data_IF_983933760149
#
_entry.id   IF_983933760149
#
_cell.length_a   1.000
_cell.length_b   1.000
_cell.length_c   1.000
_cell.angle_alpha   90.00
_cell.angle_beta   90.00
_cell.angle_gamma   90.00
#
_symmetry.space_group_name_H-M   'P 1'
#
loop_
_entity.id
_entity.type
_entity.pdbx_description
1 polymer ?
#
# COMPACT_ATOMS: atom_id res chain seq x y z
N UNK A 1 -14.92 16.82 13.00
CA UNK A 1 -15.03 17.30 11.26
C UNK A 1 -15.64 18.55 11.17
N UNK A 2 -15.67 19.39 10.17
CA UNK A 2 -16.39 20.27 9.80
C UNK A 2 -17.09 20.08 8.64
N UNK A 3 -18.23 20.54 8.74
CA UNK A 3 -19.61 20.29 7.65
C UNK A 3 -18.77 20.09 6.16
N UNK A 4 -17.71 20.93 6.14
CA UNK A 4 -17.32 21.71 4.40
C UNK A 4 -16.42 19.89 4.66
N UNK A 5 -15.67 18.91 5.76
CA UNK A 5 -14.81 18.19 6.11
C UNK A 5 -15.74 16.59 5.40
N UNK A 6 -16.75 16.89 6.43
CA UNK A 6 -17.90 15.70 5.50
C UNK A 6 -18.88 15.70 4.32
N UNK A 7 -18.92 17.22 3.59
CA UNK A 7 -19.32 17.14 2.56
C UNK A 7 -18.13 16.78 1.22
N UNK A 8 -17.12 16.79 1.68
CA UNK A 8 -15.86 16.26 0.91
C UNK A 8 -15.75 14.95 1.24
N UNK A 9 -15.99 14.43 2.15
CA UNK A 9 -15.74 13.05 2.37
C UNK A 9 -17.00 12.29 1.57
N UNK A 10 -18.25 12.70 1.74
CA UNK A 10 -19.35 12.25 0.85
C UNK A 10 -19.17 12.08 -0.40
N UNK A 11 -19.08 13.35 -1.38
CA UNK A 11 -18.18 13.41 -2.41
C UNK A 11 -16.93 12.16 -3.07
N UNK A 12 -15.94 12.34 -1.66
CA UNK A 12 -15.29 11.45 -2.77
C UNK A 12 -15.61 9.85 -2.47
N UNK A 13 -16.84 9.67 -1.25
CA UNK A 13 -17.34 8.48 -1.83
C UNK A 13 -16.52 7.15 -0.87
N UNK A 14 -15.29 7.04 -0.35
CA UNK A 14 -14.57 6.50 0.29
C UNK A 14 -14.79 4.19 -0.18
N UNK A 15 -13.78 3.84 -0.15
CA UNK A 15 -14.19 2.65 -0.14
C UNK A 15 -14.23 2.19 1.42
N UNK A 16 -13.29 2.60 2.04
CA UNK A 16 -12.99 2.86 3.45
C UNK A 16 -12.54 3.72 4.41
N UNK A 17 -12.94 3.83 5.84
CA UNK A 17 -13.09 5.30 6.31
C UNK A 17 -12.42 4.48 7.94
N UNK A 18 -11.20 5.35 8.06
CA UNK A 18 -9.91 4.84 9.43
C UNK A 18 -10.59 6.11 10.22
N UNK A 19 -11.10 6.03 11.53
CA UNK A 19 -11.18 6.84 12.57
C UNK A 19 -9.98 6.67 13.68
N UNK A 20 -9.27 7.47 13.81
CA UNK A 20 -7.80 7.31 15.01
C UNK A 20 -7.96 8.69 14.96
N UNK A 21 -7.38 8.60 16.84
CA UNK A 21 -7.26 9.94 17.25
C UNK A 21 -7.25 9.58 19.18
N UNK A 22 -6.69 10.23 19.84
CA UNK A 22 -6.21 10.49 20.95
C UNK A 22 -5.59 9.25 21.62
N UNK A 23 -4.60 9.22 22.46
CA UNK A 23 -4.20 8.52 23.14
C UNK A 23 -4.92 7.87 23.94
N UNK A 24 -4.59 6.55 24.96
CA UNK A 24 -5.44 5.53 25.40
C UNK A 24 -5.89 5.97 26.47
N UNK A 25 -7.12 6.39 27.00
CA UNK A 25 -7.55 7.07 28.30
C UNK A 25 -7.57 8.66 27.97
N UNK A 26 -6.81 9.19 27.12
CA UNK A 26 -6.25 10.86 27.24
C UNK A 26 -8.17 11.70 26.42
N UNK A 27 -7.66 12.58 25.53
CA UNK A 27 -8.95 12.78 24.75
C UNK A 27 -10.28 12.30 24.04
N UNK A 28 -11.27 12.30 24.30
CA UNK A 28 -11.92 11.38 23.84
C UNK A 28 -13.35 12.43 22.71
N UNK A 29 -13.72 13.03 22.72
CA UNK A 29 -14.84 13.97 22.43
C UNK A 29 -14.68 14.59 20.75
N UNK A 30 -13.16 15.09 20.86
CA UNK A 30 -12.84 14.69 18.91
C UNK A 30 -13.61 13.56 18.02
N UNK A 31 -13.01 12.19 18.75
CA UNK A 31 -13.37 11.11 18.04
C UNK A 31 -15.11 10.67 18.14
N UNK A 32 -15.51 11.02 18.82
CA UNK A 32 -16.89 10.57 19.05
C UNK A 32 -17.61 11.47 18.69
N UNK A 33 -17.49 12.66 18.77
CA UNK A 33 -18.19 13.94 17.85
C UNK A 33 -18.13 13.35 16.01
N UNK A 34 -16.76 13.26 16.01
CA UNK A 34 -16.62 12.80 14.23
C UNK A 34 -17.27 11.09 13.75
N UNK A 35 -17.78 10.12 14.95
CA UNK A 35 -18.48 9.48 15.12
C UNK A 35 -20.29 9.25 14.86
N UNK A 36 -20.90 10.68 15.70
CA UNK A 36 -21.98 11.25 14.99
C UNK A 36 -22.11 11.92 13.85
N UNK A 37 -21.14 12.21 13.20
CA UNK A 37 -20.92 13.37 12.12
C UNK A 37 -21.21 12.05 10.48
N UNK A 38 -19.87 11.10 10.91
CA UNK A 38 -20.27 9.61 10.11
C UNK A 38 -21.23 9.16 10.40
N UNK A 39 -22.05 8.82 11.21
CA UNK A 39 -23.05 8.20 11.58
C UNK A 39 -24.16 8.90 10.52
N UNK A 40 -24.72 9.96 10.44
CA UNK A 40 -25.49 10.51 9.67
C UNK A 40 -25.59 10.86 8.21
N UNK A 41 -24.38 10.45 7.98
CA UNK A 41 -23.73 10.73 6.61
C UNK A 41 -24.10 9.62 5.64
N UNK A 42 -24.59 9.54 4.41
CA UNK A 42 -24.90 8.50 3.75
C UNK A 42 -23.53 8.00 3.18
N UNK A 43 -22.77 7.52 3.98
CA UNK A 43 -21.69 6.51 3.45
C UNK A 43 -22.08 5.03 3.90
N UNK A 44 -21.91 4.37 3.12
CA UNK A 44 -22.04 2.70 3.65
C UNK A 44 -20.23 2.26 3.33
N UNK A 45 -19.61 2.62 3.76
CA UNK A 45 -18.22 2.40 3.21
C UNK A 45 -17.73 1.67 5.06
N UNK A 46 -17.06 0.57 4.60
CA UNK A 46 -16.22 0.38 6.39
C UNK A 46 -15.74 0.89 6.86
N UNK A 47 -16.03 1.12 8.51
CA UNK A 47 -15.35 2.09 8.91
C UNK A 47 -14.25 1.39 10.30
N UNK A 48 -13.00 1.70 10.19
CA UNK A 48 -12.22 0.88 10.69
C UNK A 48 -11.96 2.33 12.56
N UNK A 49 -12.06 1.44 13.58
CA UNK A 49 -11.83 2.74 14.62
C UNK A 49 -10.08 2.00 15.61
N UNK A 50 -9.54 2.89 15.22
CA UNK A 50 -8.37 2.68 15.60
C UNK A 50 -7.67 3.51 16.96
N UNK A 51 -8.34 4.15 17.52
CA UNK A 51 -8.41 5.22 17.93
C UNK A 51 -8.38 5.39 19.96
N UNK A 52 -8.30 6.10 21.10
CA UNK A 52 -8.71 5.87 21.94
C UNK A 52 -9.06 5.03 22.42
N UNK A 53 -9.20 3.55 23.33
CA UNK A 53 -9.46 2.82 24.58
C UNK A 53 -10.63 3.29 24.67
N UNK A 54 -10.28 4.37 25.27
CA UNK A 54 -11.23 4.56 26.78
C UNK A 54 -12.78 5.64 25.75
N UNK A 55 -12.66 5.45 24.61
CA UNK A 55 -14.48 6.17 23.36
C UNK A 55 -15.02 5.17 22.54
N UNK A 56 -13.80 3.90 22.63
CA UNK A 56 -14.10 2.30 21.59
C UNK A 56 -15.35 1.90 21.54
N UNK A 57 -16.12 2.01 22.86
CA UNK A 57 -17.28 1.55 23.45
C UNK A 57 -18.84 2.22 22.24
N UNK A 58 -18.34 3.63 22.69
CA UNK A 58 -19.21 4.53 22.37
C UNK A 58 -19.16 5.01 20.83
N UNK A 59 -17.90 4.74 20.19
CA UNK A 59 -17.38 5.28 19.00
C UNK A 59 -18.24 3.67 18.37
N UNK A 60 -18.33 2.71 18.69
CA UNK A 60 -18.71 1.72 18.41
C UNK A 60 -20.37 1.58 18.69
N UNK A 61 -20.71 2.17 18.92
CA UNK A 61 -22.20 2.03 19.59
C UNK A 61 -22.68 2.88 18.74
N UNK A 62 -22.33 4.33 18.33
CA UNK A 62 -23.16 5.64 17.41
C UNK A 62 -23.21 5.03 16.31
N UNK A 63 -21.92 4.41 15.56
CA UNK A 63 -21.66 3.98 14.03
C UNK A 63 -22.74 2.76 14.02
N UNK A 64 -22.53 1.79 14.83
CA UNK A 64 -23.53 0.81 14.60
C UNK A 64 -24.92 0.51 14.80
N UNK A 65 -25.50 1.54 15.82
CA UNK A 65 -26.85 2.09 15.87
C UNK A 65 -27.37 2.88 14.63
N UNK A 66 -26.39 3.09 13.66
CA UNK A 66 -26.47 4.15 12.06
C UNK A 66 -26.43 2.82 11.41
N UNK A 67 -26.51 1.57 11.62
CA UNK A 67 -26.48 0.33 10.10
C UNK A 67 -24.65 0.71 10.00
N UNK A 68 -23.97 1.18 10.00
CA UNK A 68 -22.30 1.15 9.37
C UNK A 68 -21.73 -0.49 10.06
N UNK A 69 -21.05 -0.34 8.94
CA UNK A 69 -20.07 -1.83 9.24
C UNK A 69 -19.24 -1.35 9.95
N UNK A 70 -18.74 -2.11 11.04
CA UNK A 70 -17.87 -0.92 12.36
C UNK A 70 -16.39 -2.63 12.50
N UNK A 71 -15.29 -1.94 12.29
CA UNK A 71 -14.02 -2.95 12.74
C UNK A 71 -13.50 -2.00 13.98
N UNK A 72 -13.55 -2.50 15.30
CA UNK A 72 -12.40 -1.88 16.43
C UNK A 72 -11.83 -2.37 16.39
N UNK A 73 -9.75 -2.22 16.53
CA UNK A 73 -8.70 -2.39 17.10
C UNK A 73 -8.22 -1.75 17.61
N UNK A 74 -6.99 -2.35 18.36
CA UNK A 74 -6.25 -1.53 19.08
C UNK A 74 -5.76 -0.37 18.70
N UNK A 75 -5.72 0.79 19.63
CA UNK A 75 -5.50 2.27 19.18
C UNK A 75 -3.61 2.13 18.33
N UNK A 76 -3.75 2.99 16.83
CA UNK A 76 -2.41 3.34 16.08
C UNK A 76 -1.40 3.78 17.28
N UNK A 77 -2.22 4.37 18.21
CA UNK A 77 -0.94 5.82 18.74
C UNK A 77 -1.61 5.60 20.17
N UNK A 78 -1.59 4.78 21.05
CA UNK A 78 -1.59 4.31 22.61
C UNK A 78 -1.57 5.24 23.11
N UNK A 79 0.35 5.63 23.32
CA UNK A 79 1.25 6.39 24.01
C UNK A 79 1.41 7.52 23.10
N UNK A 80 1.95 8.54 23.63
CA UNK A 80 3.20 9.70 23.46
C UNK A 80 3.97 9.06 22.75
N UNK A 81 4.80 9.13 21.43
CA UNK A 81 5.65 8.28 21.16
C UNK A 81 5.74 6.96 20.67
N UNK A 82 4.19 6.05 20.94
CA UNK A 82 4.25 4.65 20.45
C UNK A 82 3.26 4.87 19.52
N UNK A 83 3.56 4.07 18.19
CA UNK A 83 3.07 3.83 17.50
C UNK A 83 3.16 2.12 17.10
N UNK A 84 1.58 1.65 17.03
CA UNK A 84 1.05 0.34 17.11
C UNK A 84 0.19 0.33 15.76
N UNK A 85 0.75 0.14 14.96
CA UNK A 85 -0.19 -0.08 13.31
C UNK A 85 -0.30 -1.24 12.66
N UNK A 86 0.27 -2.38 13.93
CA UNK A 86 0.06 -3.81 13.06
C UNK A 86 -1.62 -4.57 13.28
N UNK A 87 -2.24 -3.77 14.12
CA UNK A 87 -3.59 -4.26 14.52
C UNK A 87 -5.02 -3.73 13.15
N UNK A 88 -4.08 -2.30 13.36
CA UNK A 88 -5.05 -1.72 12.39
C UNK A 88 -4.83 -2.11 10.21
N UNK A 89 -3.58 -2.19 10.30
CA UNK A 89 -2.73 -3.35 8.94
C UNK A 89 -3.43 -4.57 8.68
N UNK A 90 -3.96 -5.24 10.19
CA UNK A 90 -4.46 -6.63 9.32
C UNK A 90 -5.76 -6.14 9.24
N UNK A 91 -6.41 -5.57 9.91
CA UNK A 91 -7.65 -5.13 9.89
C UNK A 91 -8.31 -4.74 8.19
N UNK A 92 -7.36 -3.80 7.85
CA UNK A 92 -7.36 -2.58 6.75
C UNK A 92 -7.18 -4.37 5.67
N UNK A 93 -6.51 -4.57 5.98
CA UNK A 93 -5.96 -6.30 4.56
C UNK A 93 -7.16 -6.90 4.60
N UNK A 94 -7.83 -7.43 5.55
CA UNK A 94 -8.99 -8.09 5.68
C UNK A 94 -10.03 -7.67 5.28
N UNK A 95 -10.65 -6.29 5.27
CA UNK A 95 -11.69 -5.66 4.69
C UNK A 95 -11.47 -4.81 3.06
N UNK A 96 -10.40 -5.39 2.67
CA UNK A 96 -9.71 -4.81 1.17
C UNK A 96 -9.93 -6.04 0.62
N UNK A 97 -9.84 -7.51 1.11
CA UNK A 97 -9.51 -9.10 0.68
C UNK A 97 -11.49 -9.05 0.44
N UNK A 98 -12.32 -8.90 1.24
CA UNK A 98 -13.89 -8.44 1.41
C UNK A 98 -14.47 -8.07 0.61
N UNK A 99 -13.43 -7.40 -0.24
CA UNK A 99 -14.33 -6.49 -1.48
C UNK A 99 -13.89 -6.80 -2.75
N UNK A 100 -12.38 -7.67 -2.51
CA UNK A 100 -11.96 -8.24 -4.01
C UNK A 100 -12.70 -9.47 -4.15
N UNK A 101 -12.90 -10.32 -3.15
CA UNK A 101 -13.67 -11.33 -3.55
C UNK A 101 -15.10 -11.33 -4.17
N UNK A 102 -15.52 -10.15 -3.84
CA UNK A 102 -16.79 -9.57 -4.43
C UNK A 102 -17.18 -8.92 -5.58
N UNK A 103 -15.75 -8.94 -6.47
CA UNK A 103 -15.75 -8.32 -7.88
C UNK A 103 -16.49 -9.41 -8.77
N UNK A 104 -16.72 -8.62 -9.76
CA UNK A 104 -17.26 -9.36 -11.15
C UNK A 104 -16.41 -10.44 -11.49
N UNK A 105 -17.77 -11.96 -11.50
CA UNK A 105 -16.97 -12.86 -11.58
C UNK A 105 -16.44 -13.78 -10.27
N UNK A 106 -15.97 -13.60 -9.49
CA UNK A 106 -15.62 -14.22 -8.86
C UNK A 106 -16.67 -15.18 -7.67
N UNK A 107 -18.02 -15.12 -8.01
CA UNK A 107 -18.70 -16.08 -7.82
C UNK A 107 -18.74 -17.03 -8.38
N UNK A 108 -18.46 -17.08 -9.68
CA UNK A 108 -18.47 -18.42 -10.70
C UNK A 108 -16.68 -19.18 -10.18
N UNK A 109 -15.60 -18.03 -9.66
CA UNK A 109 -14.15 -18.97 -9.11
C UNK A 109 -14.63 -19.41 -8.43
N UNK A 110 -15.39 -19.27 -6.98
CA UNK A 110 -15.70 -19.79 -5.75
C UNK A 110 -16.75 -21.37 -5.85
N UNK A 111 -17.25 -21.41 -6.84
CA UNK A 111 -17.89 -22.20 -7.49
C UNK A 111 -16.76 -23.78 -7.66
N UNK A 112 -15.40 -22.78 -7.92
CA UNK A 112 -15.04 -24.11 -9.26
C UNK A 112 -13.46 -24.10 -8.03
N UNK A 113 -13.26 -23.80 -6.61
CA UNK A 113 -12.20 -24.25 -5.89
C UNK A 113 -12.86 -24.62 -3.85
N UNK A 114 -12.29 -25.25 -4.01
CA UNK A 114 -12.73 -25.85 -2.46
C UNK A 114 -12.09 -24.95 -1.27
N UNK A 115 -10.96 -24.04 -1.41
CA UNK A 115 -10.27 -23.25 -0.44
C UNK A 115 -10.57 -22.38 -0.84
N UNK A 116 -9.85 -20.91 0.27
CA UNK A 116 -9.99 -19.38 0.57
C UNK A 116 -9.12 -19.37 -0.69
N UNK A 117 -9.78 -17.76 -1.69
CA UNK A 117 -8.87 -17.82 -2.29
C UNK A 117 -8.26 -16.46 -2.01
N UNK A 118 -6.61 -16.41 -2.21
CA UNK A 118 -5.69 -15.05 -1.88
C UNK A 118 -5.79 -14.19 -2.71
N UNK A 119 -5.96 -12.73 -2.24
CA UNK A 119 -5.44 -12.17 -3.09
C UNK A 119 -4.21 -11.67 -3.74
N UNK A 120 -3.84 -11.62 -4.64
CA UNK A 120 -2.11 -11.26 -5.29
C UNK A 120 -1.19 -10.57 -4.11
N UNK A 121 -1.26 -9.54 -3.69
CA UNK A 121 -0.36 -8.99 -2.39
C UNK A 121 -0.30 -10.18 -1.62
N UNK A 122 -1.43 -10.94 -0.98
CA UNK A 122 -1.46 -11.73 0.02
C UNK A 122 -0.86 -12.81 -0.63
N UNK A 123 -0.87 -13.16 -1.32
CA UNK A 123 -0.59 -14.45 -2.41
C UNK A 123 1.30 -13.85 -2.86
N UNK A 124 1.52 -13.28 -3.26
CA UNK A 124 3.07 -13.08 -3.57
C UNK A 124 3.67 -12.21 -2.18
N UNK A 125 3.31 -11.78 -1.11
CA UNK A 125 4.16 -11.93 0.03
C UNK A 125 4.48 -13.27 0.72
N UNK A 126 3.15 -14.20 0.49
CA UNK A 126 3.39 -15.26 0.94
C UNK A 126 4.64 -16.83 0.50
N UNK A 127 4.48 -16.47 -0.96
CA UNK A 127 5.11 -16.58 -1.84
C UNK A 127 6.25 -16.52 -1.84
N UNK A 128 7.13 -14.99 -1.44
CA UNK A 128 8.13 -14.79 -1.46
C UNK A 128 9.04 -15.11 0.36
N UNK A 129 8.10 -14.96 0.59
CA UNK A 129 8.36 -15.61 2.14
C UNK A 129 9.15 -16.97 2.26
N UNK A 130 8.16 -18.18 1.53
CA UNK A 130 8.49 -19.31 1.51
C UNK A 130 9.60 -19.26 0.45
N UNK A 131 9.91 -18.91 -0.37
CA UNK A 131 10.62 -18.98 -1.47
C UNK A 131 12.48 -18.49 -0.79
N UNK A 132 12.65 -17.84 0.20
CA UNK A 132 13.16 -17.14 0.76
C UNK A 132 14.09 -18.22 1.94
N UNK A 133 12.96 -18.79 2.52
CA UNK A 133 13.61 -20.27 3.20
C UNK A 133 14.61 -21.15 2.34
N UNK A 134 14.18 -20.91 0.81
CA UNK A 134 15.00 -22.33 0.12
C UNK A 134 16.12 -20.83 -0.35
N UNK A 135 15.51 -20.03 -1.42
CA UNK A 135 17.12 -19.43 -1.93
C UNK A 135 17.76 -18.38 -1.13
N UNK A 136 17.41 -18.05 0.26
CA UNK A 136 17.79 -16.72 0.99
C UNK A 136 16.92 -15.55 0.62
N UNK A 137 17.71 -14.31 0.88
CA UNK A 137 17.53 -12.95 0.38
C UNK A 137 16.81 -12.88 -0.99
N UNK A 138 15.94 -12.51 -1.11
CA UNK A 138 15.23 -11.79 -2.40
C UNK A 138 14.19 -10.82 -2.26
N UNK A 139 13.97 -10.45 -3.61
CA UNK A 139 13.32 -8.90 -3.91
C UNK A 139 12.36 -9.69 -4.71
N UNK A 140 10.82 -9.62 -4.98
CA UNK A 140 9.86 -9.91 -5.83
C UNK A 140 9.59 -8.64 -6.12
N UNK A 141 9.20 -8.11 -7.65
CA UNK A 141 9.18 -7.06 -8.06
C UNK A 141 7.17 -7.50 -9.17
N UNK A 142 6.27 -6.90 -8.13
CA UNK A 142 4.52 -7.19 -8.65
C UNK A 142 4.16 -5.83 -9.50
N UNK A 143 4.16 -6.56 -11.03
CA UNK A 143 3.93 -5.17 -11.81
C UNK A 143 2.01 -5.31 -12.25
N UNK A 144 1.78 -4.13 -11.59
CA UNK A 144 0.27 -4.32 -12.04
C UNK A 144 -0.28 -3.22 -13.16
N UNK A 145 -1.41 -3.27 -13.44
CA UNK A 145 -2.06 -1.98 -14.22
C UNK A 145 -2.25 -0.72 -14.30
N UNK A 146 -2.30 -1.22 -12.09
CA UNK A 146 -2.54 0.06 -11.37
C UNK A 146 -1.53 0.66 -10.53
N UNK A 147 -0.80 -0.29 -9.74
CA UNK A 147 0.68 -0.10 -9.01
C UNK A 147 1.39 -1.09 -9.26
N UNK A 148 2.50 -0.56 -8.71
CA UNK A 148 3.88 -1.43 -8.99
C UNK A 148 4.45 -1.81 -7.19
N UNK A 149 4.40 -3.36 -6.44
CA UNK A 149 4.94 -3.68 -5.58
C UNK A 149 5.86 -4.36 -5.81
N UNK A 150 6.74 -4.08 -4.42
CA UNK A 150 8.02 -4.60 -4.06
C UNK A 150 7.76 -5.56 -3.25
N UNK A 151 8.03 -6.29 -2.80
CA UNK A 151 8.80 -7.24 -1.57
C UNK A 151 9.46 -7.78 -1.89
N UNK A 152 10.51 -7.15 -0.64
CA UNK A 152 11.88 -7.65 -0.02
C UNK A 152 11.91 -8.41 1.40
N UNK A 153 12.29 -9.91 1.52
CA UNK A 153 12.72 -10.65 2.44
C UNK A 153 14.48 -10.70 2.33
N UNK A 154 14.70 -9.70 3.44
CA UNK A 154 16.21 -9.98 4.08
C UNK A 154 16.50 -9.53 5.38
N UNK A 155 17.67 -9.36 6.04
CA UNK A 155 18.18 -8.82 6.79
C UNK A 155 18.63 -7.75 6.81
N UNK A 156 18.97 -7.58 5.77
CA UNK A 156 20.20 -7.12 5.30
C UNK A 156 21.64 -7.18 5.24
N UNK A 157 22.91 -6.84 5.22
CA UNK A 157 23.82 -6.91 5.20
C UNK A 157 24.67 -6.58 7.08
N UNK A 158 25.85 -7.35 7.11
CA UNK A 158 25.85 -6.79 8.66
C UNK A 158 26.56 -5.58 8.58
N UNK A 159 27.10 -5.34 7.64
CA UNK A 159 28.19 -3.75 7.42
C UNK A 159 26.93 -2.58 7.49
N UNK A 160 25.63 -2.98 6.73
CA UNK A 160 25.00 -1.58 6.37
C UNK A 160 23.99 -1.64 7.92
N UNK A 161 23.45 -2.95 8.41
CA UNK A 161 22.90 -2.97 10.12
C UNK A 161 23.70 -2.35 11.00
N UNK A 162 25.06 -2.16 10.89
CA UNK A 162 25.94 -1.36 11.80
C UNK A 162 25.56 -0.09 12.04
N UNK A 163 25.09 0.98 10.75
CA UNK A 163 25.06 2.21 10.76
C UNK A 163 23.70 2.37 10.43
N UNK A 164 22.78 1.53 10.49
CA UNK A 164 20.76 1.75 10.25
C UNK A 164 20.73 2.34 11.78
N UNK A 165 19.83 2.88 11.67
CA UNK A 165 19.14 3.89 12.59
C UNK A 165 17.86 4.02 13.08
N UNK A 166 17.34 2.99 11.99
CA UNK A 166 16.47 2.50 12.59
C UNK A 166 15.84 1.04 11.40
N UNK A 167 16.00 0.29 12.57
CA UNK A 167 15.42 -0.97 11.87
C UNK A 167 14.22 -1.56 11.19
N UNK A 168 14.27 -2.23 10.16
CA UNK A 168 13.25 -2.58 9.27
C UNK A 168 13.01 -3.77 9.53
N UNK A 169 11.90 -4.36 9.03
CA UNK A 169 11.37 -5.73 9.21
C UNK A 169 11.69 -6.68 8.35
N UNK A 170 12.25 -7.99 8.71
CA UNK A 170 12.92 -8.98 7.47
C UNK A 170 12.15 -9.25 6.27
N UNK A 171 10.82 -8.96 6.59
CA UNK A 171 9.75 -9.16 5.30
C UNK A 171 8.71 -7.68 5.19
N UNK A 172 8.97 -7.02 3.90
CA UNK A 172 8.83 -5.52 3.65
C UNK A 172 8.21 -5.56 2.19
N UNK A 173 7.08 -4.96 2.20
CA UNK A 173 6.03 -4.43 1.34
C UNK A 173 5.88 -2.83 0.72
N UNK A 174 6.60 -2.69 -0.33
CA UNK A 174 5.85 -0.93 -0.56
C UNK A 174 4.73 -0.73 -2.10
N UNK A 175 4.02 -0.39 -1.71
CA UNK A 175 3.03 -0.03 -2.94
C UNK A 175 3.40 1.36 -3.70
N UNK A 176 3.81 1.40 -4.83
CA UNK A 176 3.76 2.33 -5.48
C UNK A 176 2.41 2.80 -6.43
N UNK A 177 1.67 3.43 -5.69
CA UNK A 177 0.16 3.68 -6.03
C UNK A 177 0.03 4.62 -7.47
N UNK A 178 1.28 5.11 -7.85
CA UNK A 178 1.44 5.93 -9.15
C UNK A 178 2.28 5.10 -10.35
N UNK A 179 2.79 3.63 -9.90
CA UNK A 179 3.43 3.02 -10.92
C UNK A 179 2.99 2.19 -11.62
N UNK A 180 1.63 2.18 -12.09
CA UNK A 180 0.60 1.15 -13.05
C UNK A 180 1.18 0.93 -14.88
N UNK A 181 1.12 0.41 -14.96
CA UNK A 181 1.53 0.15 -16.65
C UNK A 181 0.43 0.34 -17.44
N UNK A 182 -0.82 0.09 -17.14
CA UNK A 182 -2.74 0.72 -17.78
C UNK A 182 -3.08 1.37 -17.17
N UNK A 183 -3.84 1.39 -15.69
CA UNK A 183 -5.14 2.64 -15.12
C UNK A 183 -3.63 4.23 -14.82
N UNK A 184 -2.72 3.67 -14.40
CA UNK A 184 -1.83 4.82 -14.20
C UNK A 184 -0.39 4.88 -14.98
N UNK A 185 -0.52 4.25 -16.23
CA UNK A 185 0.28 4.62 -17.39
C UNK A 185 0.94 5.86 -17.69
N UNK A 186 0.12 7.06 -17.71
CA UNK A 186 0.37 8.20 -17.69
C UNK A 186 1.77 8.50 -16.70
N UNK A 187 1.33 8.34 -15.37
CA UNK A 187 2.88 8.85 -14.52
C UNK A 187 3.80 8.42 -14.89
N UNK A 188 3.80 6.89 -15.43
CA UNK A 188 5.18 6.35 -15.73
C UNK A 188 5.51 6.65 -17.05
N UNK A 189 4.43 7.22 -18.39
CA UNK A 189 4.98 7.46 -19.44
C UNK A 189 6.06 9.01 -19.11
N UNK A 190 5.68 9.69 -18.17
CA UNK A 190 6.23 10.39 -17.66
C UNK A 190 7.87 10.62 -17.26
N UNK A 191 7.84 9.57 -16.70
CA UNK A 191 9.24 9.48 -16.79
C UNK A 191 10.07 8.13 -17.80
N UNK A 192 9.48 8.10 -18.50
CA UNK A 192 9.99 7.07 -20.02
C UNK A 192 10.97 7.72 -20.92
N UNK A 193 12.12 7.68 -20.87
CA UNK A 193 12.61 8.66 -22.26
C UNK A 193 11.59 8.01 -23.21
N UNK A 194 11.58 8.81 -23.81
CA UNK A 194 10.39 9.13 -25.05
C UNK A 194 11.18 8.70 -26.61
N UNK A 195 12.46 8.35 -26.65
CA UNK A 195 13.21 7.84 -27.42
C UNK A 195 13.24 5.88 -27.47
N UNK A 196 12.65 5.78 -26.22
CA UNK A 196 12.21 4.41 -26.17
C UNK A 196 10.93 3.94 -26.68
N UNK A 197 9.76 4.91 -26.99
CA UNK A 197 8.80 4.73 -27.76
C UNK A 197 9.01 4.81 -29.46
N UNK A 198 9.82 5.90 -29.59
CA UNK A 198 10.41 5.79 -31.35
C UNK A 198 11.46 4.40 -31.93
N UNK A 199 11.57 4.34 -31.21
CA UNK A 199 12.27 2.40 -31.40
C UNK A 199 11.81 1.57 -31.85
N UNK A 200 10.46 1.46 -30.96
CA UNK A 200 9.43 0.86 -31.21
C UNK A 200 8.40 0.93 -32.32
N UNK A 201 8.19 2.34 -32.88
CA UNK A 201 7.34 2.88 -33.89
C UNK A 201 6.76 3.74 -33.52
N UNK A 202 6.57 4.08 -32.41
CA UNK A 202 5.25 5.08 -31.40
C UNK A 202 5.67 6.40 -31.41
N UNK A 203 5.28 6.97 -32.48
CA UNK A 203 5.61 8.60 -32.19
C UNK A 203 4.82 9.04 -31.61
N UNK A 204 3.46 9.44 -31.33
CA UNK A 204 2.96 9.99 -30.32
C UNK A 204 2.25 8.94 -29.37
N UNK A 205 2.79 8.77 -27.83
CA UNK A 205 2.71 8.05 -27.28
C UNK A 205 1.61 8.30 -26.11
N UNK A 206 0.77 9.18 -25.98
CA UNK A 206 -0.46 9.73 -25.64
C UNK A 206 -1.76 9.35 -26.51
N UNK A 207 -1.47 9.47 -27.80
CA UNK A 207 -1.91 8.77 -29.09
C UNK A 207 -2.33 7.42 -28.77
N UNK A 208 -1.25 6.90 -28.74
CA UNK A 208 -0.84 5.14 -28.48
C UNK A 208 -1.75 4.92 -27.12
N UNK A 209 -1.26 5.23 -26.39
CA UNK A 209 -1.85 4.91 -24.62
C UNK A 209 -3.48 4.82 -24.55
N UNK A 210 -4.16 6.28 -25.56
CA UNK A 210 -5.87 6.02 -25.78
C UNK A 210 -5.97 4.63 -26.06
N UNK A 211 -5.50 3.82 -27.36
CA UNK A 211 -6.02 3.14 -28.04
C UNK A 211 -5.73 1.67 -27.78
N UNK A 212 -4.73 1.09 -26.48
CA UNK A 212 -4.30 0.35 -25.76
C UNK A 212 -5.20 -0.46 -25.39
N UNK A 213 -5.69 -1.33 -25.35
CA UNK A 213 -5.62 -2.56 -23.76
C UNK A 213 -5.24 -2.88 -23.11
N UNK A 214 -5.96 -3.25 -21.80
CA UNK A 214 -5.04 -3.61 -20.63
C UNK A 214 -4.24 -5.06 -21.02
N UNK A 215 -4.97 -5.84 -22.27
CA UNK A 215 -4.07 -7.26 -22.36
C UNK A 215 -3.65 -6.79 -24.07
N UNK A 216 -2.17 -6.99 -23.87
CA UNK A 216 -1.69 -6.55 -25.42
C UNK A 216 -2.41 -7.32 -26.61
N UNK A 217 -2.59 -6.97 -27.12
CA UNK A 217 -3.24 -8.11 -28.88
C UNK A 217 -2.32 -7.56 -29.65
N UNK A 218 -1.06 -6.89 -29.57
CA UNK A 218 -0.03 -6.52 -30.81
C UNK A 218 1.76 -6.99 -30.35
N UNK A 219 2.68 -7.30 -31.23
CA UNK A 219 4.14 -7.50 -30.51
C UNK A 219 4.65 -5.99 -30.12
N UNK A 220 3.62 -4.93 -31.07
CA UNK A 220 3.98 -3.05 -30.65
C UNK A 220 3.57 -2.97 -29.18
N UNK A 221 2.31 -3.48 -28.51
CA UNK A 221 1.96 -2.86 -27.56
C UNK A 221 2.03 -3.95 -26.57
N UNK A 222 2.64 -5.01 -26.54
CA UNK A 222 3.66 -5.58 -25.46
C UNK A 222 5.12 -5.82 -25.65
N UNK A 223 5.73 -4.68 -26.62
CA UNK A 223 6.81 -3.91 -26.07
C UNK A 223 6.38 -2.57 -25.45
N UNK A 224 5.44 -2.24 -25.84
CA UNK A 224 5.07 -0.43 -24.96
C UNK A 224 4.93 -1.19 -23.51
N UNK A 225 4.64 -1.94 -23.43
CA UNK A 225 4.13 -2.79 -21.91
C UNK A 225 5.42 -3.37 -21.17
N UNK A 226 6.08 -3.36 -21.82
CA UNK A 226 7.62 -3.95 -21.47
C UNK A 226 8.36 -2.49 -20.78
N UNK A 227 8.43 -1.87 -22.15
CA UNK A 227 8.71 -0.25 -21.74
C UNK A 227 8.55 0.21 -20.07
N UNK A 228 7.15 -0.03 -20.11
CA UNK A 228 6.80 0.87 -18.74
C UNK A 228 6.67 -0.29 -17.81
N UNK A 229 6.65 -1.45 -17.69
CA UNK A 229 7.06 -2.45 -16.90
C UNK A 229 8.38 -1.80 -16.28
N UNK A 230 10.08 -1.72 -17.12
CA UNK A 230 10.88 -2.18 -16.80
C UNK A 230 11.18 -0.32 -16.09
N UNK A 231 10.44 0.49 -16.39
CA UNK A 231 10.77 1.83 -15.92
C UNK A 231 10.19 2.13 -14.46
N UNK A 232 8.79 1.45 -14.27
CA UNK A 232 7.63 1.39 -13.55
C UNK A 232 8.67 0.06 -12.31
N UNK A 233 9.11 -0.95 -12.64
CA UNK A 233 10.30 -1.23 -11.69
C UNK A 233 11.34 -1.28 -10.86
N UNK A 234 12.32 -0.52 -12.03
CA UNK A 234 12.98 0.09 -11.70
C UNK A 234 12.91 0.99 -10.77
N UNK A 235 11.49 1.70 -11.10
CA UNK A 235 11.61 3.29 -10.16
C UNK A 235 10.90 2.93 -8.59
N UNK A 236 10.09 1.68 -8.82
CA UNK A 236 9.78 1.24 -7.56
C UNK A 236 10.99 0.74 -6.49
N UNK A 237 11.48 -0.20 -7.36
CA UNK A 237 12.65 -0.64 -6.34
C UNK A 237 13.95 0.64 -5.93
N UNK A 238 14.05 1.31 -6.36
CA UNK A 238 14.89 3.03 -6.27
C UNK A 238 14.39 3.56 -4.67
N UNK A 239 12.67 3.61 -5.09
CA UNK A 239 11.65 3.86 -3.80
C UNK A 239 11.77 2.97 -2.84
N UNK A 240 11.61 1.84 -2.64
CA UNK A 240 12.07 1.05 -1.53
C UNK A 240 13.06 0.90 -1.31
N UNK A 241 14.06 1.23 -1.91
CA UNK A 241 15.49 0.76 -1.15
C UNK A 241 16.14 1.96 -0.47
N UNK A 242 16.49 1.95 0.77
CA UNK A 242 17.00 2.53 1.82
C UNK A 242 18.49 3.21 1.23
N UNK A 243 18.72 4.41 2.00
CA UNK A 243 19.56 5.21 1.27
C UNK A 243 20.94 5.40 2.72
N UNK A 244 21.96 5.58 2.33
CA UNK A 244 22.94 5.80 3.15
C UNK A 244 23.25 7.32 2.94
N UNK A 245 23.11 8.52 4.06
CA UNK A 245 23.67 9.50 4.12
C UNK A 245 24.44 10.10 5.24
N UNK A 246 25.47 10.78 4.69
CA UNK A 246 26.53 11.31 5.63
C UNK A 246 25.38 12.79 6.53
N UNK A 247 26.24 12.65 7.92
CA UNK A 247 26.08 13.23 8.82
C UNK A 247 26.96 13.95 9.66
N UNK A 248 27.09 14.88 10.34
CA UNK A 248 28.02 15.63 10.21
C UNK A 248 27.82 16.17 11.89
N UNK A 249 28.38 15.71 12.74
CA UNK A 249 28.63 15.69 13.65
C UNK A 249 29.97 16.36 14.97
N UNK A 250 29.94 16.69 15.96
CA UNK A 250 30.64 17.18 16.70
C UNK A 250 32.09 16.40 16.58
N UNK A 251 32.05 15.55 16.72
CA UNK A 251 33.38 14.71 16.21
C UNK A 251 33.13 14.33 14.61
N UNK A 252 32.83 14.63 13.26
CA UNK A 252 32.86 14.50 12.41
C UNK A 252 32.04 14.26 11.24
N UNK A 253 32.11 13.65 10.50
CA UNK A 253 31.40 12.55 9.47
C UNK A 253 31.13 11.27 9.68
N UNK A 254 29.96 10.91 9.75
CA UNK A 254 29.21 9.73 10.08
C UNK A 254 28.00 9.50 9.09
N UNK A 255 28.62 8.19 8.79
CA UNK A 255 27.38 7.94 7.85
C UNK A 255 26.35 6.96 8.02
N UNK A 256 25.22 7.16 7.77
CA UNK A 256 23.87 6.79 8.54
C UNK A 256 23.47 6.27 7.07
N UNK A 257 22.66 4.93 7.84
CA UNK A 257 21.40 4.21 7.00
C UNK A 257 20.10 4.31 7.31
N UNK A 258 19.51 4.58 6.39
CA UNK A 258 18.23 4.95 6.50
C UNK A 258 17.36 3.96 5.48
N UNK A 259 16.18 3.29 5.98
CA UNK A 259 15.16 2.87 5.08
C UNK A 259 15.99 1.04 4.88
N UNK A 260 14.97 0.45 3.72
CA UNK A 260 15.53 -1.06 3.85
C UNK A 260 16.72 -1.33 2.94
N UNK A 261 17.37 -2.19 3.76
CA UNK A 261 19.08 -2.24 3.03
C UNK A 261 18.70 -4.00 2.29
N UNK A 262 19.00 -3.34 0.97
CA UNK A 262 18.92 -4.78 -0.41
C UNK A 262 20.19 -5.38 -0.76
N UNK A 263 21.50 -4.71 0.13
CA UNK A 263 22.69 -5.31 -0.58
C UNK A 263 23.02 -6.81 -0.31
N UNK A 264 22.66 -7.53 0.60
CA UNK A 264 22.60 -8.69 0.90
C UNK A 264 22.24 -9.80 -0.47
N UNK A 265 21.27 -9.06 -1.45
CA UNK A 265 19.84 -9.69 -1.74
C UNK A 265 20.88 -10.04 -3.34
N UNK A 266 20.60 -11.30 -3.55
CA UNK A 266 21.66 -11.83 -4.81
C UNK A 266 20.45 -12.25 -5.64
N UNK A 267 19.45 -12.11 -5.73
CA UNK A 267 18.13 -12.41 -6.57
C UNK A 267 16.87 -11.50 -6.74
#
# INVERSE_FOLDING_TARGET
>A
LSKYDLDSLIKLNPNIIILSGGVDYGEKETVINNAKFISEAPLFSPIIYAGNIAAADEVEHILKNANKKVYVVDNVYPNIDELNVKPAREIIQKVFEEHIVKAPGMEKIRDMVNQDILPTPGAVMKISTLLSDEIGDLVVIDIGGATTDVHSITDGSPSIQQITISPEPRSKRTVEGDLGVFYNAENVIKIVDRKLFNKIGIDDVDVFKSKVKQIPQTKKEAKYYEILGKVAAKKAVERHAGKIKELFGPTGRKNIAKGRDLTAIKY
#
